data_IF_409584132765
#
_entry.id   IF_409584132765
#
_cell.length_a   1.000
_cell.length_b   1.000
_cell.length_c   1.000
_cell.angle_alpha   90.00
_cell.angle_beta   90.00
_cell.angle_gamma   90.00
#
_symmetry.space_group_name_H-M   'P 1'
#
loop_
_entity.id
_entity.type
_entity.pdbx_description
1 polymer ?
#
# COMPACT_ATOMS: atom_id res chain seq x y z
N UNK A 1 12.84 11.92 38.39
CA UNK A 1 12.35 12.22 37.14
C UNK A 1 12.80 11.70 36.32
N UNK A 2 12.88 11.35 34.30
CA UNK A 2 13.92 10.82 33.88
C UNK A 2 14.81 12.28 33.15
N UNK A 3 15.56 12.08 32.57
CA UNK A 3 16.25 14.03 32.23
C UNK A 3 15.71 13.86 30.32
N UNK A 4 14.92 13.29 29.95
CA UNK A 4 13.98 13.22 28.77
C UNK A 4 12.99 14.10 29.18
N UNK A 5 12.63 14.50 30.47
CA UNK A 5 11.47 15.13 30.61
C UNK A 5 11.74 16.49 31.29
N UNK A 6 13.23 16.68 31.07
CA UNK A 6 13.76 18.38 30.79
C UNK A 6 13.66 18.84 29.18
N UNK A 7 12.99 19.43 29.06
CA UNK A 7 12.29 20.37 27.83
C UNK A 7 12.72 21.87 28.22
N UNK A 8 12.49 22.59 27.29
CA UNK A 8 13.09 24.27 27.45
C UNK A 8 11.14 24.48 28.22
N UNK A 9 11.83 25.67 29.21
CA UNK A 9 10.64 25.86 29.90
C UNK A 9 10.18 25.08 30.93
N UNK A 10 10.86 24.07 31.06
CA UNK A 10 10.33 23.02 32.22
C UNK A 10 11.36 23.50 34.06
N UNK A 11 10.50 23.72 34.80
CA UNK A 11 10.60 24.33 36.09
C UNK A 11 11.70 22.78 36.68
N UNK A 12 12.14 23.11 37.55
CA UNK A 12 12.92 21.77 37.85
C UNK A 12 13.60 22.02 38.60
N UNK A 13 13.39 21.38 39.90
CA UNK A 13 14.00 21.48 41.23
C UNK A 13 15.35 20.00 41.31
N UNK A 14 16.49 20.74 42.31
CA UNK A 14 17.28 19.35 42.42
C UNK A 14 18.76 20.00 41.61
N UNK A 15 18.53 20.75 40.76
CA UNK A 15 19.63 21.26 39.64
C UNK A 15 20.74 22.13 40.96
N UNK A 16 20.19 22.74 41.24
CA UNK A 16 20.87 23.41 42.43
C UNK A 16 19.99 23.75 43.82
N UNK A 17 21.16 23.43 44.86
CA UNK A 17 20.78 23.31 46.17
C UNK A 17 19.47 24.66 46.70
N UNK A 18 19.45 25.63 46.04
CA UNK A 18 18.87 26.97 46.42
C UNK A 18 17.43 27.24 45.50
N UNK A 19 16.89 26.53 45.31
CA UNK A 19 15.62 26.29 44.82
C UNK A 19 15.48 25.83 43.48
N UNK A 20 14.23 26.49 42.29
CA UNK A 20 14.38 25.95 40.91
C UNK A 20 14.63 26.44 40.26
N UNK A 21 14.80 26.23 39.06
CA UNK A 21 15.55 27.10 37.76
C UNK A 21 14.08 26.55 36.55
N UNK A 22 14.59 27.28 35.37
CA UNK A 22 13.51 27.49 34.33
C UNK A 22 14.81 26.65 33.25
N UNK A 23 14.48 25.64 32.77
CA UNK A 23 15.22 25.02 31.62
C UNK A 23 15.39 25.81 30.47
N UNK A 24 16.27 26.27 29.74
CA UNK A 24 16.70 27.00 28.61
C UNK A 24 16.84 26.32 27.62
N UNK A 25 17.77 25.33 27.43
CA UNK A 25 17.64 24.55 26.61
C UNK A 25 18.75 23.19 26.77
N UNK A 26 18.51 22.50 26.18
CA UNK A 26 19.12 20.96 26.59
C UNK A 26 19.92 20.29 24.93
N UNK A 27 21.07 19.86 25.17
CA UNK A 27 21.79 19.46 24.15
C UNK A 27 22.39 18.15 24.70
N UNK A 28 21.92 16.64 23.93
CA UNK A 28 22.27 15.21 24.05
C UNK A 28 23.89 14.93 23.92
N UNK A 29 24.30 14.15 24.68
CA UNK A 29 25.24 13.91 24.58
C UNK A 29 25.46 11.87 24.79
N UNK A 30 24.58 11.44 23.45
CA UNK A 30 24.45 10.27 23.54
C UNK A 30 23.29 9.72 24.51
N UNK A 31 23.08 9.18 25.19
CA UNK A 31 22.22 8.73 25.65
C UNK A 31 22.33 8.70 27.11
N UNK A 32 23.15 9.26 27.40
CA UNK A 32 23.52 8.50 29.03
C UNK A 32 23.94 9.99 29.89
N UNK A 33 24.04 10.98 29.11
CA UNK A 33 24.41 12.32 29.87
C UNK A 33 23.79 13.56 29.07
N UNK A 34 23.60 15.02 29.60
CA UNK A 34 22.94 15.76 28.64
C UNK A 34 23.67 17.13 28.73
N UNK A 35 23.88 18.48 28.26
CA UNK A 35 24.29 19.35 28.41
C UNK A 35 22.77 20.53 29.03
N UNK A 36 22.72 20.73 30.15
CA UNK A 36 21.76 21.64 30.67
C UNK A 36 21.85 23.13 30.69
N UNK A 37 21.52 23.67 29.71
CA UNK A 37 21.52 25.48 30.61
C UNK A 37 20.14 25.79 31.03
N UNK A 38 20.41 26.59 31.82
CA UNK A 38 19.19 26.49 32.67
C UNK A 38 19.37 28.43 33.66
N UNK A 39 18.28 28.92 33.55
CA UNK A 39 18.21 30.18 34.44
C UNK A 39 17.56 30.34 35.91
N UNK A 40 18.36 30.76 36.68
CA UNK A 40 17.67 30.76 37.98
C UNK A 40 16.73 32.05 38.57
N UNK A 41 16.40 31.84 39.41
CA UNK A 41 15.56 33.00 40.15
C UNK A 41 15.97 33.95 40.16
N UNK A 42 17.23 34.80 40.49
CA UNK A 42 17.76 35.54 39.85
C UNK A 42 18.17 36.20 38.12
N UNK A 43 17.84 35.14 37.80
CA UNK A 43 17.49 35.64 36.15
C UNK A 43 19.22 35.83 35.35
N UNK A 44 20.36 34.90 36.05
CA UNK A 44 21.06 34.04 35.97
C UNK A 44 21.68 33.40 35.14
N UNK A 45 22.11 33.28 33.80
CA UNK A 45 22.13 31.76 32.94
C UNK A 45 23.50 31.10 33.33
N UNK A 46 23.07 29.34 33.34
CA UNK A 46 24.26 28.90 33.92
C UNK A 46 24.02 27.40 33.52
N UNK A 47 25.16 26.66 32.79
CA UNK A 47 25.22 25.72 32.19
C UNK A 47 25.92 24.17 33.28
N UNK A 48 25.24 23.75 33.17
CA UNK A 48 25.34 22.39 33.85
C UNK A 48 25.53 20.84 33.11
N UNK A 49 26.50 19.72 32.99
CA UNK A 49 26.43 18.43 32.51
C UNK A 49 25.80 17.55 33.54
N UNK A 50 24.44 17.09 33.06
CA UNK A 50 23.58 16.19 33.91
C UNK A 50 23.83 14.44 33.21
N UNK A 51 24.24 13.71 34.10
CA UNK A 51 23.95 11.67 33.85
C UNK A 51 23.34 11.22 34.84
N UNK A 52 22.87 10.04 33.89
CA UNK A 52 21.64 9.34 34.39
C UNK A 52 21.44 8.85 36.04
N UNK A 53 22.68 9.13 36.36
CA UNK A 53 22.51 8.99 37.66
C UNK A 53 22.04 10.51 39.29
N UNK A 54 21.99 11.40 37.99
CA UNK A 54 21.84 12.42 38.46
C UNK A 54 19.70 12.58 38.80
N UNK A 55 19.37 11.44 37.81
CA UNK A 55 17.91 11.51 38.18
C UNK A 55 16.79 11.31 39.41
N UNK A 56 17.48 10.96 40.14
CA UNK A 56 17.02 10.89 41.40
C UNK A 56 16.69 11.72 41.94
N UNK A 57 17.54 12.97 41.86
CA UNK A 57 17.54 14.09 42.95
C UNK A 57 16.80 15.13 42.27
N UNK A 58 16.51 14.69 40.51
CA UNK A 58 15.63 15.80 39.89
C UNK A 58 14.16 15.88 40.14
N UNK A 59 13.12 17.19 40.64
CA UNK A 59 12.00 17.23 40.64
C UNK A 59 11.62 18.07 39.69
N UNK A 60 10.46 17.55 38.62
CA UNK A 60 9.67 18.61 37.94
C UNK A 60 9.13 19.63 38.47
N UNK A 61 9.25 20.66 38.78
CA UNK A 61 7.69 21.44 39.85
C UNK A 61 6.53 22.21 38.55
N UNK A 62 7.09 22.29 37.86
CA UNK A 62 5.77 23.03 36.12
C UNK A 62 6.55 22.51 35.30
N UNK A 63 5.64 21.30 34.29
CA UNK A 63 5.90 20.82 32.93
C UNK A 63 5.96 22.38 32.38
N UNK A 64 6.60 22.85 32.01
CA UNK A 64 6.55 23.88 30.64
C UNK A 64 5.45 23.71 29.74
N UNK A 65 5.24 24.42 29.25
CA UNK A 65 4.20 24.11 28.26
C UNK A 65 4.39 23.46 27.31
N UNK A 66 3.97 21.99 27.11
CA UNK A 66 4.08 20.71 26.43
C UNK A 66 3.89 20.88 24.55
N UNK A 67 3.03 22.00 24.88
CA UNK A 67 3.02 22.65 23.23
C UNK A 67 3.68 24.02 23.38
N UNK A 68 4.59 24.06 22.70
CA UNK A 68 5.67 25.43 22.26
C UNK A 68 5.17 25.58 20.72
N UNK A 69 4.23 26.55 20.19
CA UNK A 69 3.93 26.99 19.35
C UNK A 69 5.09 27.35 18.77
N UNK A 70 6.11 27.25 19.09
CA UNK A 70 7.85 27.40 18.05
C UNK A 70 8.47 27.00 17.12
N UNK A 71 7.22 25.95 16.75
CA UNK A 71 7.84 25.03 15.37
C UNK A 71 7.51 26.18 14.52
N UNK A 72 8.97 25.62 13.29
CA UNK A 72 8.09 26.62 12.24
C UNK A 72 7.20 26.34 11.32
N UNK A 73 6.88 27.75 10.98
CA UNK A 73 5.13 27.76 10.59
C UNK A 73 5.24 27.18 9.04
N UNK A 74 6.10 27.65 8.57
CA UNK A 74 6.51 26.85 6.83
C UNK A 74 6.58 25.57 6.99
N UNK A 75 7.20 24.96 7.62
CA UNK A 75 6.88 23.16 7.91
C UNK A 75 5.61 22.82 8.33
N UNK A 76 4.73 23.49 9.76
CA UNK A 76 3.31 22.99 9.74
C UNK A 76 2.73 23.63 8.15
N UNK A 77 2.26 24.27 7.61
CA UNK A 77 1.68 24.84 7.02
C UNK A 77 1.70 23.55 5.84
N UNK A 78 2.99 23.49 5.28
CA UNK A 78 3.45 22.06 4.16
C UNK A 78 2.61 20.61 5.25
N UNK A 79 2.79 20.26 6.03
CA UNK A 79 2.05 19.23 6.83
C UNK A 79 0.65 19.61 6.51
N UNK A 80 0.26 20.44 6.88
CA UNK A 80 -1.04 20.22 6.64
C UNK A 80 -1.64 20.72 4.75
N UNK A 81 -0.84 21.10 4.24
CA UNK A 81 -1.51 21.11 3.18
C UNK A 81 -1.07 19.99 2.35
N UNK A 82 0.08 19.03 2.98
CA UNK A 82 0.10 17.90 2.55
C UNK A 82 -1.07 16.76 2.99
N UNK A 83 -1.71 16.93 4.39
CA UNK A 83 -2.70 16.41 4.66
C UNK A 83 -3.85 16.30 4.18
N UNK A 84 -4.06 18.08 3.95
CA UNK A 84 -5.37 17.97 2.91
C UNK A 84 -5.15 17.56 1.58
N UNK A 85 -4.01 17.37 0.86
CA UNK A 85 -4.34 16.83 -0.47
C UNK A 85 -4.64 15.15 -0.25
N UNK A 86 -3.86 14.21 0.74
CA UNK A 86 -4.46 13.51 0.92
C UNK A 86 -5.61 12.84 1.09
N UNK A 87 -6.17 13.93 2.04
CA UNK A 87 -8.07 13.83 2.17
C UNK A 87 -8.48 13.70 0.74
N UNK A 88 -7.78 14.84 0.13
CA UNK A 88 -8.80 14.99 -1.17
C UNK A 88 -9.97 14.19 -1.33
N UNK A 89 -9.93 12.62 -1.43
CA UNK A 89 -10.66 11.52 -2.10
C UNK A 89 -12.27 12.40 -1.11
N UNK A 90 -11.88 12.37 -0.14
CA UNK A 90 -13.32 12.60 1.10
C UNK A 90 -14.08 14.03 0.49
N UNK A 91 -14.04 14.54 -0.15
CA UNK A 91 -14.65 15.66 -0.83
C UNK A 91 -14.57 15.72 -2.61
N UNK A 92 -13.78 14.40 -3.01
CA UNK A 92 -14.16 14.45 -4.25
C UNK A 92 -14.03 13.23 -4.35
N UNK A 93 -15.61 12.26 -5.04
CA UNK A 93 -15.71 11.26 -5.10
C UNK A 93 -15.75 10.71 -6.55
N UNK A 94 -14.69 11.48 -7.21
CA UNK A 94 -13.91 11.11 -8.72
C UNK A 94 -12.93 11.24 -8.90
N UNK A 95 -12.12 11.56 -7.92
CA UNK A 95 -10.42 12.11 -7.79
C UNK A 95 -9.61 11.50 -9.19
N UNK A 96 -9.85 10.16 -9.11
CA UNK A 96 -9.14 9.92 -9.88
C UNK A 96 -9.68 9.59 -11.42
N UNK A 97 -10.67 10.32 -11.93
CA UNK A 97 -10.97 10.63 -12.90
C UNK A 97 -10.07 11.88 -13.30
N UNK A 98 -10.68 12.73 -12.23
CA UNK A 98 -10.37 14.50 -12.22
C UNK A 98 -8.53 14.44 -12.47
N UNK A 99 -7.75 13.54 -12.03
CA UNK A 99 -6.08 13.82 -11.71
C UNK A 99 -5.60 12.93 -12.83
N UNK A 100 -6.59 12.20 -13.77
CA UNK A 100 -6.07 11.59 -14.79
C UNK A 100 -5.84 11.80 -16.05
N UNK A 101 -5.31 11.40 -17.53
CA UNK A 101 -5.55 12.32 -18.61
C UNK A 101 -6.28 10.84 -19.38
N UNK A 102 -7.76 11.17 -18.78
CA UNK A 102 -8.52 10.07 -19.55
C UNK A 102 -9.57 11.01 -19.20
N UNK A 103 -10.78 10.53 -20.67
CA UNK A 103 -12.06 10.89 -20.47
C UNK A 103 -12.76 9.61 -21.03
N UNK A 104 -13.29 9.31 -19.59
CA UNK A 104 -13.83 8.19 -19.68
C UNK A 104 -15.39 7.91 -19.93
N UNK A 105 -15.91 6.98 -20.30
CA UNK A 105 -17.39 6.93 -20.47
C UNK A 105 -18.03 6.75 -19.43
N UNK A 106 -19.35 7.28 -19.36
CA UNK A 106 -20.30 7.00 -18.26
C UNK A 106 -20.62 5.49 -17.86
N UNK A 107 -20.45 4.23 -18.89
CA UNK A 107 -20.65 3.44 -18.44
C UNK A 107 -19.47 2.50 -17.32
N UNK A 108 -17.69 3.13 -18.18
CA UNK A 108 -16.69 3.29 -17.00
C UNK A 108 -16.75 3.31 -15.80
N UNK A 109 -17.41 5.16 -15.87
CA UNK A 109 -17.27 5.64 -14.43
C UNK A 109 -18.18 4.63 -13.25
N UNK A 110 -19.65 4.18 -13.87
CA UNK A 110 -20.37 3.41 -13.30
C UNK A 110 -20.22 1.86 -12.81
N UNK A 111 -19.27 1.25 -13.60
CA UNK A 111 -18.13 0.19 -13.34
C UNK A 111 -17.30 0.23 -11.99
N UNK A 112 -17.37 1.56 -12.92
CA UNK A 112 -15.90 1.71 -11.33
C UNK A 112 -16.23 1.96 -9.74
N UNK A 113 -16.77 3.12 -10.10
CA UNK A 113 -17.18 3.96 -8.77
C UNK A 113 -18.70 3.52 -8.16
N UNK A 114 -19.42 2.61 -8.78
CA UNK A 114 -21.10 2.46 -8.10
C UNK A 114 -21.13 0.78 -7.58
N UNK A 115 -19.83 0.06 -8.76
CA UNK A 115 -20.29 -0.92 -8.74
C UNK A 115 -19.08 -1.82 -8.16
N UNK A 116 -17.44 -1.38 -8.55
CA UNK A 116 -16.58 -1.82 -8.10
C UNK A 116 -16.01 -1.50 -7.22
N UNK A 117 -15.96 -0.56 -6.42
CA UNK A 117 -15.01 0.68 -5.77
C UNK A 117 -15.91 0.29 -4.26
N UNK A 118 -17.30 -0.07 -4.12
CA UNK A 118 -18.10 -0.34 -2.87
C UNK A 118 -17.84 -1.66 -2.22
N UNK A 119 -17.24 -2.72 -3.60
CA UNK A 119 -16.63 -3.83 -2.83
C UNK A 119 -15.40 -4.20 -2.27
N UNK A 120 -15.74 -3.98 -1.00
CA UNK A 120 -14.40 -4.57 -0.39
C UNK A 120 -14.75 -5.77 0.90
N UNK A 121 -13.93 -6.90 0.56
CA UNK A 121 -12.83 -7.11 -0.48
C UNK A 121 -13.77 -7.12 -2.20
N UNK A 122 -12.78 -7.07 -2.88
CA UNK A 122 -13.78 -6.70 -4.88
C UNK A 122 -12.74 -8.13 -4.91
N UNK A 123 -13.85 -8.76 -5.23
CA UNK A 123 -13.57 -10.65 -5.97
C UNK A 123 -13.99 -9.97 -7.07
N UNK A 124 -14.17 -9.80 -8.20
CA UNK A 124 -15.34 -9.48 -9.25
C UNK A 124 -14.29 -9.72 -11.07
N UNK A 125 -15.65 -10.36 -11.40
CA UNK A 125 -15.18 -10.74 -12.59
C UNK A 125 -15.77 -9.47 -13.78
N UNK A 126 -14.76 -8.94 -14.29
CA UNK A 126 -15.06 -7.63 -15.43
C UNK A 126 -15.26 -8.18 -17.06
N UNK A 127 -16.33 -8.57 -17.16
CA UNK A 127 -16.63 -9.62 -18.54
C UNK A 127 -16.93 -8.74 -19.80
N UNK A 128 -16.71 -7.30 -19.64
CA UNK A 128 -17.22 -6.59 -20.73
C UNK A 128 -16.54 -6.80 -22.14
N UNK A 129 -17.62 -6.06 -23.35
CA UNK A 129 -17.04 -6.59 -24.67
C UNK A 129 -15.29 -6.43 -25.13
N UNK A 130 -15.02 -6.75 -25.92
CA UNK A 130 -13.58 -5.86 -26.59
C UNK A 130 -13.49 -4.88 -27.08
N UNK A 131 -12.59 -3.89 -26.17
CA UNK A 131 -12.85 -2.21 -26.81
C UNK A 131 -13.95 -1.65 -25.97
N UNK A 132 -14.44 -2.30 -24.77
CA UNK A 132 -15.34 -1.99 -23.81
C UNK A 132 -14.00 0.00 -22.80
N UNK A 133 -12.82 -0.62 -22.91
CA UNK A 133 -11.90 0.10 -22.00
C UNK A 133 -11.98 -0.38 -20.76
N UNK A 134 -11.52 -1.74 -21.01
CA UNK A 134 -11.54 -2.68 -19.12
C UNK A 134 -9.98 -2.09 -18.22
N UNK A 135 -9.04 -1.63 -19.64
CA UNK A 135 -7.94 -0.97 -19.01
C UNK A 135 -8.01 0.17 -18.22
N UNK A 136 -9.48 1.03 -18.76
CA UNK A 136 -9.26 2.47 -18.59
C UNK A 136 -9.93 2.21 -16.94
N UNK A 137 -11.07 1.55 -16.91
CA UNK A 137 -11.73 1.00 -15.56
C UNK A 137 -10.70 0.83 -15.10
N UNK A 138 -10.01 -0.22 -15.19
CA UNK A 138 -8.91 -0.85 -13.86
C UNK A 138 -7.59 0.08 -13.31
N UNK A 139 -7.50 0.97 -14.04
CA UNK A 139 -6.51 2.24 -13.93
C UNK A 139 -7.36 3.13 -13.37
N UNK A 140 -8.32 3.16 -13.33
CA UNK A 140 -9.57 4.17 -12.62
C UNK A 140 -9.65 3.75 -11.15
N UNK A 141 -10.07 2.09 -11.08
CA UNK A 141 -10.15 1.87 -9.93
C UNK A 141 -8.42 1.52 -8.90
N UNK A 142 -7.64 1.23 -9.42
CA UNK A 142 -5.93 1.35 -9.03
C UNK A 142 -5.62 2.14 -8.51
N UNK A 143 -6.08 3.56 -9.50
CA UNK A 143 -5.71 5.03 -8.83
C UNK A 143 -6.73 5.29 -7.82
N UNK A 144 -7.93 5.27 -8.06
CA UNK A 144 -8.87 5.57 -7.08
C UNK A 144 -8.86 5.03 -5.68
N UNK A 145 -8.23 3.54 -5.68
CA UNK A 145 -8.04 2.58 -4.46
C UNK A 145 -6.98 3.59 -3.52
N UNK A 146 -5.46 3.88 -4.26
CA UNK A 146 -4.49 4.29 -3.76
C UNK A 146 -4.24 5.92 -3.32
N UNK A 147 -5.50 6.83 -4.03
CA UNK A 147 -6.08 7.87 -3.31
C UNK A 147 -6.70 7.52 -2.00
N UNK A 148 -7.55 6.51 -1.69
CA UNK A 148 -8.08 6.75 -0.61
C UNK A 148 -7.18 5.60 0.76
N UNK A 149 -5.91 5.29 0.19
CA UNK A 149 -4.94 5.23 0.94
C UNK A 149 -5.28 3.51 1.27
N UNK A 150 -6.37 2.60 0.12
CA UNK A 150 -6.54 1.32 0.54
C UNK A 150 -5.63 0.28 -0.73
N UNK A 151 -4.76 1.00 -1.56
CA UNK A 151 -3.86 0.05 -2.20
C UNK A 151 -2.31 0.66 -2.41
N UNK A 152 -1.63 0.13 -1.56
CA UNK A 152 -0.24 0.26 -1.77
C UNK A 152 0.61 -0.53 -3.04
N UNK A 153 0.63 -1.61 -2.66
CA UNK A 153 0.89 -2.92 -4.06
C UNK A 153 -0.29 -3.43 -4.62
N UNK A 154 0.62 -2.98 -6.26
CA UNK A 154 -0.85 -3.97 -6.97
C UNK A 154 0.46 -4.82 -7.74
N UNK A 155 -0.25 -5.83 -8.55
CA UNK A 155 0.17 -6.72 -9.38
C UNK A 155 -0.71 -6.97 -10.22
N UNK A 156 -0.41 -6.46 -11.64
CA UNK A 156 -1.06 -7.09 -12.85
C UNK A 156 -0.40 -7.75 -13.60
N UNK A 157 -1.43 -9.26 -13.77
CA UNK A 157 -0.79 -10.34 -14.68
C UNK A 157 -1.83 -10.16 -16.00
N UNK A 158 -0.74 -10.44 -16.86
CA UNK A 158 -1.26 -10.46 -18.47
C UNK A 158 -0.61 -11.69 -19.54
N UNK A 159 -1.18 -11.23 -20.44
CA UNK A 159 -0.28 -12.17 -21.86
C UNK A 159 0.79 -11.39 -22.10
N UNK A 160 1.98 -12.32 -22.49
CA UNK A 160 2.85 -11.09 -23.07
C UNK A 160 3.31 -10.18 -23.87
N UNK A 161 2.33 -10.29 -24.70
CA UNK A 161 1.78 -8.67 -25.57
C UNK A 161 1.25 -7.82 -25.24
N UNK A 162 0.45 -8.67 -24.35
CA UNK A 162 0.14 -7.05 -23.33
C UNK A 162 0.44 -5.85 -22.47
N UNK A 163 2.15 -6.45 -22.17
CA UNK A 163 2.44 -5.94 -20.63
C UNK A 163 3.29 -4.61 -21.14
N UNK A 164 3.64 -4.53 -22.20
CA UNK A 164 4.22 -3.05 -22.48
C UNK A 164 3.27 -2.04 -22.85
N UNK A 165 2.03 -2.58 -23.66
CA UNK A 165 0.74 -1.77 -23.56
C UNK A 165 0.07 -1.40 -22.45
N UNK A 166 0.19 -1.82 -21.07
CA UNK A 166 -0.71 -2.05 -19.74
C UNK A 166 0.49 -1.46 -18.93
N UNK A 167 1.62 -1.11 -19.11
CA UNK A 167 2.56 -0.17 -18.55
C UNK A 167 2.45 0.95 -19.50
N UNK A 168 2.56 1.36 -20.27
CA UNK A 168 2.30 2.77 -21.24
C UNK A 168 1.16 3.49 -20.95
N UNK A 169 0.45 2.53 -21.10
CA UNK A 169 -1.30 3.00 -20.78
C UNK A 169 -0.84 3.79 -19.33
N UNK A 170 -0.83 2.93 -17.91
CA UNK A 170 -0.78 3.09 -16.66
C UNK A 170 -0.08 4.73 -16.34
N UNK A 171 1.05 4.28 -17.36
CA UNK A 171 2.17 5.46 -16.56
C UNK A 171 1.52 6.95 -17.42
N UNK A 172 0.94 6.65 -19.09
CA UNK A 172 0.82 8.10 -19.58
C UNK A 172 -0.57 8.85 -19.61
N UNK A 173 -1.36 7.57 -18.98
CA UNK A 173 -2.91 7.76 -18.62
C UNK A 173 -3.13 8.54 -17.20
N UNK A 174 -2.51 8.06 -16.10
CA UNK A 174 -2.38 7.23 -14.94
C UNK A 174 -1.61 8.30 -13.89
N UNK A 175 -0.29 8.05 -14.48
CA UNK A 175 0.91 8.31 -13.90
C UNK A 175 0.93 7.12 -12.95
N UNK A 176 1.07 5.80 -13.07
CA UNK A 176 1.53 4.82 -12.30
C UNK A 176 2.59 4.14 -13.02
N UNK A 177 3.82 4.57 -12.07
CA UNK A 177 5.17 3.82 -12.59
C UNK A 177 5.18 2.43 -12.06
N UNK A 178 4.45 1.49 -12.96
CA UNK A 178 4.48 -0.20 -13.08
C UNK A 178 6.02 -0.43 -13.53
N UNK A 179 6.20 -1.72 -13.07
CA UNK A 179 7.60 -2.21 -13.15
C UNK A 179 7.55 -3.43 -14.00
N UNK A 180 7.88 -3.63 -14.73
CA UNK A 180 7.86 -5.33 -15.62
C UNK A 180 8.74 -6.27 -14.80
N UNK A 181 8.37 -7.27 -14.83
CA UNK A 181 9.29 -8.13 -14.45
C UNK A 181 10.00 -8.66 -15.54
N UNK A 182 10.97 -8.96 -15.03
CA UNK A 182 11.93 -9.10 -15.99
C UNK A 182 13.04 -10.49 -15.34
N UNK A 183 14.03 -11.72 -15.98
CA UNK A 183 14.99 -12.26 -15.68
C UNK A 183 15.78 -11.30 -14.73
N UNK A 184 16.84 -10.34 -15.29
CA UNK A 184 17.73 -9.61 -14.87
C UNK A 184 17.61 -9.09 -13.81
N UNK A 185 15.88 -8.51 -13.25
CA UNK A 185 15.41 -7.53 -12.29
C UNK A 185 15.54 -9.20 -11.17
N UNK A 186 14.84 -10.08 -11.55
CA UNK A 186 14.68 -11.04 -10.49
C UNK A 186 15.97 -11.32 -9.50
N UNK A 187 17.06 -11.68 -10.64
CA UNK A 187 18.46 -11.81 -10.52
C UNK A 187 19.63 -10.26 -9.83
N UNK A 188 19.08 -9.30 -10.08
CA UNK A 188 19.78 -8.26 -9.62
C UNK A 188 18.40 -7.63 -8.09
N UNK A 189 17.57 -8.51 -7.77
CA UNK A 189 17.40 -7.91 -6.49
C UNK A 189 18.01 -8.03 -5.53
N UNK A 190 18.37 -7.17 -4.76
CA UNK A 190 19.50 -6.63 -3.85
C UNK A 190 18.53 -7.37 -2.59
N UNK A 191 17.45 -7.71 -2.30
CA UNK A 191 16.57 -8.38 -0.83
C UNK A 191 16.88 -10.14 -1.64
N UNK A 192 16.97 -10.33 -2.62
CA UNK A 192 16.64 -11.76 -3.12
C UNK A 192 15.46 -12.12 -3.53
N UNK A 193 14.45 -11.16 -3.40
CA UNK A 193 12.91 -11.09 -3.50
C UNK A 193 12.66 -9.83 -4.31
N UNK A 194 12.78 -9.56 -5.49
CA UNK A 194 12.33 -8.60 -6.29
C UNK A 194 10.86 -7.96 -5.86
N UNK A 195 9.97 -8.63 -5.89
CA UNK A 195 8.80 -8.51 -5.50
C UNK A 195 8.65 -7.51 -4.50
N UNK A 196 9.56 -7.68 -2.99
CA UNK A 196 9.58 -6.86 -1.78
C UNK A 196 9.94 -5.86 -2.21
N UNK A 197 11.07 -5.47 -3.09
CA UNK A 197 11.70 -4.04 -3.64
C UNK A 197 10.24 -3.23 -4.51
N UNK A 198 9.48 -3.75 -5.00
CA UNK A 198 8.63 -3.24 -6.26
C UNK A 198 7.06 -3.08 -5.39
N UNK A 199 6.17 -1.78 -5.37
CA UNK A 199 5.12 -1.96 -4.78
C UNK A 199 4.04 -2.02 -6.30
N UNK A 200 4.31 -1.71 -7.46
CA UNK A 200 3.87 -1.56 -8.51
C UNK A 200 4.23 -2.49 -9.97
N UNK A 201 3.61 -4.07 -9.80
CA UNK A 201 4.73 -5.10 -10.58
C UNK A 201 3.64 -5.10 -11.76
N UNK A 202 4.26 -5.47 -13.23
CA UNK A 202 3.20 -6.61 -14.03
C UNK A 202 4.12 -7.88 -14.52
N UNK A 203 3.42 -8.61 -14.62
CA UNK A 203 4.02 -10.03 -14.74
C UNK A 203 3.30 -10.38 -16.05
N UNK A 204 4.09 -11.32 -16.63
CA UNK A 204 3.84 -12.53 -18.08
C UNK A 204 3.21 -13.42 -17.33
N UNK A 205 1.56 -13.54 -17.75
CA UNK A 205 1.33 -15.08 -17.57
C UNK A 205 1.76 -16.45 -16.95
N UNK A 206 2.76 -16.36 -18.67
CA UNK A 206 3.05 -17.74 -18.74
C UNK A 206 4.76 -17.62 -18.26
N UNK A 207 4.93 -16.83 -17.54
CA UNK A 207 6.52 -16.67 -17.14
C UNK A 207 6.08 -17.29 -15.77
N UNK A 208 5.30 -16.58 -15.09
CA UNK A 208 5.02 -16.69 -13.26
C UNK A 208 3.99 -18.03 -13.31
N UNK A 209 3.23 -18.60 -14.50
CA UNK A 209 2.54 -19.73 -14.44
C UNK A 209 3.36 -21.23 -14.44
N UNK A 210 4.72 -20.84 -15.05
CA UNK A 210 5.65 -22.07 -15.65
C UNK A 210 7.26 -22.20 -14.46
N UNK A 211 7.56 -21.03 -14.20
CA UNK A 211 8.43 -21.04 -13.05
C UNK A 211 8.26 -20.38 -11.39
N UNK A 212 8.22 -22.18 -11.01
CA UNK A 212 8.58 -22.05 -9.82
C UNK A 212 9.22 -21.44 -8.40
N UNK A 213 10.16 -21.24 -9.12
CA UNK A 213 10.92 -20.13 -7.82
C UNK A 213 10.76 -19.24 -8.06
N UNK A 214 9.84 -18.22 -9.01
CA UNK A 214 9.58 -17.07 -8.95
C UNK A 214 8.21 -16.98 -8.43
N UNK A 215 7.66 -17.99 -8.23
CA UNK A 215 6.01 -18.37 -7.55
C UNK A 215 6.49 -18.40 -5.97
N UNK A 216 7.22 -18.94 -5.71
CA UNK A 216 8.11 -18.92 -4.00
C UNK A 216 8.08 -18.00 -3.55
N UNK A 217 8.68 -17.04 -4.41
CA UNK A 217 9.01 -15.25 -4.22
C UNK A 217 8.15 -15.04 -3.98
N UNK A 218 6.48 -15.02 -5.15
CA UNK A 218 5.88 -14.00 -4.70
C UNK A 218 4.76 -14.58 -3.43
N UNK A 219 4.72 -16.03 -3.55
CA UNK A 219 3.97 -16.46 -2.10
C UNK A 219 5.48 -16.12 -0.87
N UNK A 220 5.66 -15.49 -0.76
CA UNK A 220 6.73 -15.32 0.38
C UNK A 220 6.22 -14.57 1.28
N UNK A 221 6.40 -15.03 2.88
CA UNK A 221 5.20 -14.87 3.58
C UNK A 221 4.89 -13.17 3.51
N UNK A 222 6.01 -12.57 3.87
CA UNK A 222 5.73 -11.34 3.57
C UNK A 222 5.30 -10.73 2.83
N UNK A 223 5.42 -11.07 2.02
CA UNK A 223 4.61 -10.48 0.11
C UNK A 223 3.30 -10.56 0.10
N UNK A 224 2.43 -9.27 0.10
CA UNK A 224 1.27 -9.75 0.01
C UNK A 224 0.51 -8.55 -0.80
N UNK A 225 0.08 -8.28 -1.91
CA UNK A 225 -1.01 -7.39 -2.28
C UNK A 225 -1.92 -7.10 -1.90
N UNK A 226 -2.05 -5.75 -2.48
CA UNK A 226 -3.74 -5.34 -1.96
C UNK A 226 -4.07 -5.56 -3.46
N UNK A 227 -3.80 -5.39 -4.48
CA UNK A 227 -4.86 -5.79 -5.75
C UNK A 227 -4.02 -6.75 -6.68
N UNK A 228 -4.55 -7.92 -6.89
CA UNK A 228 -4.33 -8.76 -7.92
C UNK A 228 -4.95 -8.19 -9.18
N UNK A 229 -4.49 -7.78 -10.60
CA UNK A 229 -5.20 -8.02 -11.65
C UNK A 229 -4.81 -8.95 -12.38
N UNK A 230 -6.24 -10.02 -13.10
CA UNK A 230 -5.54 -10.64 -14.00
C UNK A 230 -6.16 -10.24 -15.51
N UNK A 231 -5.44 -10.06 -16.37
CA UNK A 231 -6.23 -9.88 -17.68
C UNK A 231 -6.32 -10.63 -18.85
N UNK A 232 -7.11 -11.11 -19.71
CA UNK A 232 -7.73 -12.63 -20.08
C UNK A 232 -7.58 -13.58 -19.64
N UNK A 233 -8.46 -13.16 -18.44
CA UNK A 233 -8.47 -13.92 -17.55
C UNK A 233 -8.97 -15.73 -17.75
N UNK A 234 -9.96 -15.69 -18.97
CA UNK A 234 -9.99 -16.65 -19.53
C UNK A 234 -8.51 -17.61 -19.70
N UNK A 235 -7.56 -17.23 -19.80
CA UNK A 235 -6.87 -18.07 -19.97
C UNK A 235 -6.37 -18.89 -18.57
N UNK A 236 -6.83 -18.82 -17.60
CA UNK A 236 -6.11 -19.22 -16.04
C UNK A 236 -7.49 -20.62 -16.44
N UNK A 237 -7.94 -21.44 -16.82
CA UNK A 237 -8.69 -22.32 -17.12
C UNK A 237 -8.74 -23.55 -16.67
N UNK A 238 -9.19 -24.74 -15.68
CA UNK A 238 -8.98 -25.72 -15.95
C UNK A 238 -10.40 -26.17 -16.47
N UNK A 239 -10.44 -27.77 -16.93
CA UNK A 239 -10.86 -28.07 -17.77
C UNK A 239 -11.74 -29.50 -17.58
N UNK A 240 -13.05 -29.87 -17.07
CA UNK A 240 -13.62 -31.03 -17.07
C UNK A 240 -13.27 -32.40 -18.19
N UNK A 241 -12.84 -33.34 -17.76
CA UNK A 241 -12.30 -34.35 -18.77
C UNK A 241 -12.54 -35.94 -18.10
N UNK A 242 -13.77 -36.35 -18.62
CA UNK A 242 -13.68 -38.32 -17.79
C UNK A 242 -14.27 -37.98 -16.80
N UNK A 243 -14.61 -37.38 -16.02
CA UNK A 243 -15.19 -37.37 -14.67
C UNK A 243 -14.24 -36.75 -13.36
N UNK A 244 -12.95 -36.29 -14.03
CA UNK A 244 -11.65 -35.56 -13.78
C UNK A 244 -11.50 -34.44 -13.80
N UNK A 245 -10.98 -33.23 -13.02
CA UNK A 245 -10.39 -31.94 -12.96
C UNK A 245 -9.38 -31.93 -13.44
N UNK A 246 -8.84 -31.52 -14.65
CA UNK A 246 -8.04 -31.77 -15.56
C UNK A 246 -7.36 -29.88 -14.59
N UNK A 247 -6.50 -29.50 -13.60
CA UNK A 247 -6.01 -27.80 -13.57
C UNK A 247 -4.85 -27.92 -14.51
N UNK A 248 -5.09 -26.60 -15.10
CA UNK A 248 -3.68 -25.95 -15.09
C UNK A 248 -2.58 -25.61 -15.15
N UNK A 249 -1.61 -25.02 -15.23
CA UNK A 249 -0.33 -24.48 -14.38
C UNK A 249 -1.03 -22.77 -14.34
N UNK A 250 -1.68 -22.22 -15.16
CA UNK A 250 -2.22 -21.04 -15.40
C UNK A 250 -3.43 -20.80 -14.35
N UNK A 251 -4.07 -21.69 -13.95
CA UNK A 251 -5.14 -22.20 -12.97
C UNK A 251 -4.76 -22.31 -11.94
N UNK A 252 -3.76 -22.68 -11.66
CA UNK A 252 -2.37 -23.05 -10.13
C UNK A 252 -2.36 -21.88 -10.25
N UNK A 253 -1.41 -21.14 -10.77
CA UNK A 253 -1.25 -19.90 -10.77
C UNK A 253 -2.55 -18.72 -10.07
N UNK A 254 -3.55 -19.08 -10.21
CA UNK A 254 -4.62 -17.99 -10.55
C UNK A 254 -4.97 -18.30 -9.03
N UNK A 255 -5.20 -19.59 -8.43
CA UNK A 255 -5.36 -19.64 -6.99
C UNK A 255 -4.59 -19.28 -6.31
N UNK A 256 -3.24 -19.97 -6.66
CA UNK A 256 -1.80 -18.98 -5.95
C UNK A 256 -2.21 -17.48 -5.41
N UNK A 257 -2.19 -16.84 -6.89
CA UNK A 257 -2.48 -15.50 -6.52
C UNK A 257 -3.23 -14.71 -5.79
N UNK A 258 -4.65 -15.09 -6.29
CA UNK A 258 -6.28 -15.08 -5.58
C UNK A 258 -5.81 -15.83 -3.58
N UNK A 259 -4.78 -15.99 -3.61
CA UNK A 259 -5.06 -16.56 -1.78
C UNK A 259 -3.92 -15.47 -1.26
N UNK A 260 -2.96 -14.77 -2.40
CA UNK A 260 -1.80 -13.74 -1.44
C UNK A 260 -2.38 -12.17 -1.39
N UNK A 261 -3.63 -12.11 -1.66
CA UNK A 261 -4.23 -10.85 -1.98
C UNK A 261 -5.66 -10.61 -1.44
N UNK A 262 -5.63 -9.54 -1.30
CA UNK A 262 -7.42 -8.42 -0.43
C UNK A 262 -8.40 -8.68 -1.85
N UNK A 263 -7.76 -7.67 -2.44
CA UNK A 263 -8.40 -7.73 -3.81
C UNK A 263 -8.41 -8.21 -5.20
N UNK A 264 -8.76 -9.06 -5.66
CA UNK A 264 -9.27 -9.87 -7.17
C UNK A 264 -9.94 -9.56 -7.88
N UNK A 265 -9.05 -8.71 -9.40
CA UNK A 265 -10.07 -8.54 -10.17
C UNK A 265 -9.60 -9.28 -11.47
N UNK A 266 -10.77 -10.25 -11.89
CA UNK A 266 -10.23 -10.71 -13.53
C UNK A 266 -11.20 -10.33 -14.51
N UNK A 267 -10.91 -10.07 -15.73
CA UNK A 267 -10.99 -8.67 -16.38
C UNK A 267 -10.76 -10.14 -17.99
N UNK A 268 -12.24 -9.95 -19.27
CA UNK A 268 -11.87 -10.80 -19.70
C UNK A 268 -12.91 -10.40 -20.83
N UNK A 269 -12.97 -10.88 -22.52
CA UNK A 269 -13.87 -10.73 -23.32
C UNK A 269 -14.94 -11.44 -23.30
N UNK A 270 -14.32 -12.94 -22.76
CA UNK A 270 -14.88 -14.20 -23.08
C UNK A 270 -14.66 -14.85 -22.15
N UNK A 271 -15.54 -15.14 -21.12
CA UNK A 271 -15.31 -15.69 -19.66
C UNK A 271 -15.68 -17.10 -20.04
N UNK A 272 -16.25 -17.79 -20.27
CA UNK A 272 -17.31 -18.86 -21.05
C UNK A 272 -16.32 -19.45 -22.40
N UNK A 273 -16.00 -20.55 -22.56
CA UNK A 273 -15.91 -21.19 -23.32
C UNK A 273 -17.23 -22.46 -24.38
N UNK A 274 -18.27 -22.25 -23.44
CA UNK A 274 -19.37 -23.07 -24.06
C UNK A 274 -19.59 -24.11 -22.92
N UNK A 275 -19.00 -24.26 -22.26
CA UNK A 275 -18.77 -25.72 -21.23
C UNK A 275 -18.98 -25.04 -19.95
N UNK A 276 -20.04 -25.47 -19.29
CA UNK A 276 -20.83 -24.45 -18.02
C UNK A 276 -19.70 -25.04 -16.48
N UNK A 277 -19.43 -26.76 -16.89
CA UNK A 277 -18.46 -26.83 -15.11
C UNK A 277 -17.25 -26.55 -15.66
N UNK A 278 -16.29 -26.01 -16.86
CA UNK A 278 -15.03 -25.19 -16.98
C UNK A 278 -15.60 -23.62 -16.28
N UNK A 279 -16.51 -23.06 -16.41
CA UNK A 279 -16.48 -21.90 -16.07
C UNK A 279 -17.36 -21.66 -14.41
N UNK A 280 -17.70 -22.41 -13.97
CA UNK A 280 -17.12 -23.00 -12.68
C UNK A 280 -16.26 -22.50 -11.95
N UNK A 281 -15.61 -23.77 -12.70
CA UNK A 281 -14.23 -23.32 -12.37
C UNK A 281 -13.43 -22.23 -11.85
N UNK A 282 -13.85 -21.67 -13.21
CA UNK A 282 -13.22 -20.62 -13.24
C UNK A 282 -13.34 -19.34 -11.78
N UNK A 283 -15.26 -19.40 -12.33
CA UNK A 283 -15.54 -18.69 -10.95
C UNK A 283 -15.21 -18.93 -9.72
N UNK A 284 -14.47 -19.93 -9.34
CA UNK A 284 -14.10 -20.57 -8.01
C UNK A 284 -12.78 -19.95 -7.86
N UNK A 285 -12.53 -19.39 -8.92
CA UNK A 285 -11.07 -18.49 -8.54
C UNK A 285 -11.47 -17.12 -7.90
N UNK A 286 -12.36 -16.67 -7.67
CA UNK A 286 -12.97 -15.25 -7.19
C UNK A 286 -13.51 -15.56 -6.06
N UNK A 287 -14.19 -16.90 -5.44
CA UNK A 287 -15.22 -17.32 -4.53
C UNK A 287 -15.05 -19.15 -4.48
N UNK A 288 -14.04 -19.36 -4.03
CA UNK A 288 -13.93 -20.84 -3.82
C UNK A 288 -15.32 -21.52 -3.10
N UNK A 289 -15.68 -21.32 -1.96
CA UNK A 289 -17.11 -21.72 -0.96
C UNK A 289 -18.19 -21.56 -1.84
N UNK A 290 -18.34 -20.84 -2.71
CA UNK A 290 -19.52 -20.38 -3.07
C UNK A 290 -19.34 -21.31 -4.41
N UNK A 291 -18.19 -21.33 -5.37
CA UNK A 291 -18.21 -22.32 -6.31
C UNK A 291 -17.82 -23.50 -6.55
N UNK A 292 -17.23 -23.99 -5.41
CA UNK A 292 -16.56 -25.53 -5.41
C UNK A 292 -17.72 -26.28 -5.20
N UNK A 293 -17.96 -27.52 -5.85
CA UNK A 293 -19.05 -28.78 -5.82
C UNK A 293 -19.78 -28.62 -7.52
N UNK A 294 -20.12 -29.53 -7.40
CA UNK A 294 -21.28 -29.92 -8.56
C UNK A 294 -22.43 -28.83 -8.21
N UNK A 295 -23.33 -28.59 -9.60
CA UNK A 295 -24.34 -28.04 -9.50
C UNK A 295 -25.43 -28.40 -8.03
N UNK A 296 -25.36 -27.50 -7.66
CA UNK A 296 -27.29 -27.53 -6.04
C UNK A 296 -27.88 -27.02 -7.48
N UNK A 297 -28.85 -28.44 -7.65
CA UNK A 297 -30.00 -28.32 -8.07
C UNK A 297 -31.12 -27.69 -6.97
#
# INVERSE_FOLDING_TARGET
>A
MRLEDLTPGTTVRGIRPDGAVTVVSVEWHGSHALTLTYRDPAGKVSEQILYRHDEPRLEVVDQGRPWSFDGDGATFRLAAEAHRIRLAHLFDPLLAVHTSLVDPLPHQITAVYEVMLPRQPLRFLLADDPGAGKTIMAGLLIKELMARGDLKRCLIICPGNLVEQWQDELSRRFHLPFEILTNDKLEAARTGNWFLEHDLVIARLDKLARDESVQQKLTAPDNRYDLVVCDEAHKLSATYFGGEIKYTKRYRLGQLVSSITRHFLLMTATPHNGKEEDFQLFLALLDGDRFEGRFRD
#
